data_IF_440144919515
#
_entry.id   IF_440144919515
#
_cell.length_a   1.000
_cell.length_b   1.000
_cell.length_c   1.000
_cell.angle_alpha   90.00
_cell.angle_beta   90.00
_cell.angle_gamma   90.00
#
_symmetry.space_group_name_H-M   'P 1'
#
loop_
_entity.id
_entity.type
_entity.pdbx_description
1 polymer ?
#
# COMPACT_ATOMS: atom_id res chain seq x y z
N UNK A 1 7.50 -14.16 11.57
CA UNK A 1 8.06 -14.45 10.00
C UNK A 1 7.07 -14.48 9.42
N UNK A 2 7.60 -13.56 8.09
CA UNK A 2 6.49 -13.28 6.99
C UNK A 2 6.39 -14.49 6.39
N UNK A 3 4.97 -14.96 5.98
CA UNK A 3 4.47 -15.85 5.45
C UNK A 3 4.85 -15.95 3.96
N UNK A 4 5.51 -16.93 3.65
CA UNK A 4 5.96 -17.03 2.34
C UNK A 4 4.49 -17.19 1.34
N UNK A 5 3.17 -17.19 1.87
CA UNK A 5 1.85 -16.62 0.86
C UNK A 5 1.74 -15.53 0.81
N UNK A 6 2.63 -14.21 1.38
CA UNK A 6 2.45 -13.25 0.73
C UNK A 6 3.69 -13.14 -0.63
N UNK A 7 3.95 -13.57 -1.38
CA UNK A 7 4.59 -13.24 -2.41
C UNK A 7 3.70 -12.92 -3.40
N UNK A 8 3.79 -11.64 -4.07
CA UNK A 8 3.21 -10.80 -4.63
C UNK A 8 2.56 -10.02 -3.98
N UNK A 9 2.16 -10.21 -2.94
CA UNK A 9 1.29 -8.92 -2.33
C UNK A 9 1.63 -7.54 -2.69
N UNK A 10 3.02 -6.96 -2.74
CA UNK A 10 3.45 -5.59 -3.14
C UNK A 10 3.55 -5.37 -4.61
N UNK A 11 3.35 -6.49 -5.56
CA UNK A 11 3.28 -6.35 -6.82
C UNK A 11 1.57 -6.12 -7.21
N UNK A 12 0.71 -7.05 -6.30
CA UNK A 12 -0.88 -6.59 -6.44
C UNK A 12 -0.88 -4.96 -6.14
N UNK A 13 -0.14 -4.59 -4.98
CA UNK A 13 -1.03 -3.51 -4.24
C UNK A 13 0.35 -1.95 -5.40
N UNK A 14 1.25 -2.63 -6.01
CA UNK A 14 2.03 -1.66 -7.32
C UNK A 14 1.04 -1.76 -8.16
N UNK A 15 0.41 -3.01 -8.49
CA UNK A 15 -0.67 -2.73 -10.15
C UNK A 15 -2.02 -1.91 -10.00
N UNK A 16 -2.43 -2.14 -8.68
CA UNK A 16 -3.48 -0.92 -8.79
C UNK A 16 -3.44 0.76 -8.67
N UNK A 17 -2.20 0.43 -7.95
CA UNK A 17 -1.55 2.18 -8.03
C UNK A 17 -1.36 2.67 -9.03
N UNK A 18 -0.40 1.63 -9.78
CA UNK A 18 0.03 1.82 -11.40
C UNK A 18 -0.98 2.09 -12.15
N UNK A 19 -2.19 1.48 -12.13
CA UNK A 19 -3.49 1.68 -12.96
C UNK A 19 -4.20 3.62 -12.98
N UNK A 20 -3.54 4.07 -12.15
CA UNK A 20 -3.82 5.58 -11.83
C UNK A 20 -2.63 6.27 -11.71
N UNK A 21 -1.48 5.81 -12.65
CA UNK A 21 -0.16 6.65 -12.32
C UNK A 21 0.11 6.80 -11.06
N UNK A 22 0.15 6.58 -9.81
CA UNK A 22 -0.05 7.12 -8.71
C UNK A 22 1.94 6.28 -8.13
N UNK A 23 2.82 7.29 -8.42
CA UNK A 23 3.79 6.76 -8.42
C UNK A 23 4.39 6.28 -6.70
N UNK A 24 5.55 5.04 -6.69
CA UNK A 24 5.34 4.54 -5.56
C UNK A 24 7.03 4.53 -5.41
N UNK A 25 7.03 4.02 -3.91
CA UNK A 25 9.30 3.99 -3.23
C UNK A 25 8.62 2.79 -2.53
N UNK A 26 9.21 1.62 -3.18
CA UNK A 26 9.49 0.73 -1.95
C UNK A 26 10.20 -0.07 -0.86
N UNK A 27 10.10 -0.45 0.50
CA UNK A 27 10.94 -0.53 1.58
C UNK A 27 10.57 -1.83 1.93
N UNK A 28 11.54 -2.58 1.79
CA UNK A 28 11.28 -4.21 2.03
C UNK A 28 12.11 -4.18 3.34
N UNK A 29 11.65 -4.39 4.64
CA UNK A 29 12.39 -5.08 5.81
C UNK A 29 12.30 -6.61 5.62
N UNK A 30 12.91 -6.83 7.14
CA UNK A 30 12.72 -8.18 7.18
C UNK A 30 11.61 -8.83 7.30
N UNK A 31 10.29 -7.92 8.27
CA UNK A 31 9.41 -8.28 8.78
C UNK A 31 8.19 -7.64 7.89
N UNK A 32 8.13 -6.38 7.18
CA UNK A 32 7.34 -5.68 6.04
C UNK A 32 7.42 -5.09 5.39
N UNK A 33 6.66 -4.81 4.03
CA UNK A 33 7.07 -3.72 3.29
C UNK A 33 6.56 -2.50 3.36
N UNK A 34 7.19 -1.76 3.41
CA UNK A 34 6.54 -0.17 3.41
C UNK A 34 6.60 -0.02 2.01
N UNK A 35 5.64 0.55 2.04
CA UNK A 35 5.30 1.64 0.34
C UNK A 35 4.80 2.79 0.34
N UNK A 36 5.16 3.95 0.37
CA UNK A 36 5.29 5.46 0.60
C UNK A 36 4.91 6.22 -0.91
N UNK A 37 4.02 6.93 -1.15
CA UNK A 37 3.71 7.42 -2.08
C UNK A 37 3.81 8.69 -1.87
N UNK A 38 4.18 10.04 -2.60
CA UNK A 38 4.26 11.53 -2.22
C UNK A 38 2.66 11.77 -1.67
N UNK A 39 3.14 12.84 -0.63
CA UNK A 39 1.50 13.34 -0.32
C UNK A 39 0.63 13.67 -1.06
N UNK A 40 0.88 14.31 -1.79
CA UNK A 40 0.01 15.11 -3.23
C UNK A 40 -1.15 13.50 -3.52
N UNK A 41 -0.43 12.10 -3.80
CA UNK A 41 -1.80 11.33 -3.88
C UNK A 41 -2.32 10.84 -2.86
N UNK A 42 -1.73 11.09 -1.77
CA UNK A 42 -2.45 10.40 -0.30
C UNK A 42 -3.91 9.32 -0.31
N UNK A 43 -4.69 10.42 -1.21
CA UNK A 43 -5.93 10.04 -1.01
C UNK A 43 -6.29 9.48 -2.06
N UNK A 44 -6.14 9.91 -2.78
CA UNK A 44 -5.78 8.95 -4.25
C UNK A 44 -5.60 7.54 -4.13
N UNK A 45 -4.48 7.29 -3.88
CA UNK A 45 -4.08 5.80 -3.40
C UNK A 45 -4.67 5.35 -2.32
N UNK A 46 -5.57 6.10 -1.23
CA UNK A 46 -6.28 5.12 -0.27
C UNK A 46 -8.03 4.91 -1.04
N UNK A 47 -8.30 6.08 -1.85
CA UNK A 47 -9.35 5.49 -2.53
C UNK A 47 -8.99 4.09 -3.59
N UNK A 48 -8.05 4.11 -4.56
CA UNK A 48 -7.81 3.10 -5.31
C UNK A 48 -8.03 1.86 -4.58
N UNK A 49 -7.08 1.75 -3.36
CA UNK A 49 -6.83 0.58 -2.50
C UNK A 49 -8.27 0.26 -1.74
N UNK A 50 -8.50 1.23 -1.39
CA UNK A 50 -10.08 0.70 -0.97
C UNK A 50 -11.26 0.33 -1.56
N UNK A 51 -11.17 0.77 -3.18
CA UNK A 51 -11.80 -0.06 -4.65
C UNK A 51 -11.28 -1.28 -4.39
N UNK A 52 -9.99 -1.72 -4.32
CA UNK A 52 -9.44 -3.13 -4.36
C UNK A 52 -9.63 -3.95 -3.06
N UNK A 53 -11.24 -3.53 -2.05
CA UNK A 53 -11.06 -4.38 -1.43
C UNK A 53 -10.05 -4.15 -0.26
N UNK A 54 -8.61 -4.03 0.00
CA UNK A 54 -8.34 -3.67 0.46
C UNK A 54 -8.56 -3.02 2.37
N UNK A 55 -8.64 -3.17 3.30
CA UNK A 55 -9.06 -2.69 4.13
C UNK A 55 -8.02 -2.00 5.02
N UNK A 56 -7.97 -0.57 4.49
CA UNK A 56 -7.40 0.65 5.60
C UNK A 56 -8.11 0.46 7.31
N UNK A 57 -6.64 0.48 7.61
CA UNK A 57 -6.48 0.80 8.86
C UNK A 57 -5.70 2.28 9.18
N UNK A 58 -6.50 3.14 9.68
CA UNK A 58 -6.05 4.73 10.14
C UNK A 58 -5.33 4.33 11.32
N UNK A 59 -4.38 4.85 11.30
CA UNK A 59 -3.56 5.00 12.98
C UNK A 59 -4.28 6.26 13.65
N UNK A 60 -5.30 6.29 14.37
CA UNK A 60 -5.78 7.12 14.96
C UNK A 60 -5.65 6.81 16.37
N UNK A 61 -4.00 7.33 16.98
CA UNK A 61 -4.00 7.72 18.78
C UNK A 61 -5.72 8.47 18.39
N UNK A 62 -6.41 7.83 19.20
CA UNK A 62 -7.61 8.26 20.06
C UNK A 62 -7.07 8.90 21.17
N UNK A 63 -7.36 10.23 21.16
CA UNK A 63 -6.89 10.77 21.83
C UNK A 63 -6.36 10.78 23.46
#
# INVERSE_FOLDING_TARGET
>A
MLDFSLTGILAKIASHLAEKNIPIFAISTFNTDYVLVKAEYEMEALSVLGQAEYQIVTGESAC
#
